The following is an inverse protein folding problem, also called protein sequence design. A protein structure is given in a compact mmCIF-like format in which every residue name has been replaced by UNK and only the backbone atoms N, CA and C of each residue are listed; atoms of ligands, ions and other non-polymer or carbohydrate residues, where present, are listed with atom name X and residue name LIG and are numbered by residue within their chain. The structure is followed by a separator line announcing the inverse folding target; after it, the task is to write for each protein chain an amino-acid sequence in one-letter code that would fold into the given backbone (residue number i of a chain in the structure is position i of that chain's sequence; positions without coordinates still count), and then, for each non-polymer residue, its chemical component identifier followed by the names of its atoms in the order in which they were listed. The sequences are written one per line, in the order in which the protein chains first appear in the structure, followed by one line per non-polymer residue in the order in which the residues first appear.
data_IF_325493089108
#
_entry.id   IF_325493089108
#
_cell.length_a   1.000
_cell.length_b   1.000
_cell.length_c   1.000
_cell.angle_alpha   90.00
_cell.angle_beta   90.00
_cell.angle_gamma   90.00
#
_symmetry.space_group_name_H-M   'P 1'
#
loop_
_entity.id
_entity.type
_entity.pdbx_description
1 polymer ?
#
# COMPACT_ATOMS: atom_id res chain seq x y z
N UNK A 1 8.10 44.56 -28.14
CA UNK A 1 9.79 44.19 -27.63
C UNK A 1 9.66 43.00 -27.45
N UNK A 2 10.77 42.68 -28.29
CA UNK A 2 11.14 40.96 -28.19
C UNK A 2 11.66 40.76 -26.86
N UNK A 3 11.31 39.45 -26.09
CA UNK A 3 12.31 38.89 -25.06
C UNK A 3 13.21 38.49 -24.91
N UNK A 4 14.17 39.01 -24.44
CA UNK A 4 15.77 38.15 -25.04
C UNK A 4 15.52 36.58 -24.34
N UNK A 5 16.42 36.09 -25.11
CA UNK A 5 17.02 34.78 -25.00
C UNK A 5 16.92 34.24 -23.40
N UNK A 6 17.56 34.98 -22.38
CA UNK A 6 17.80 34.68 -21.19
C UNK A 6 16.43 34.97 -20.21
N UNK A 7 15.70 35.57 -20.10
CA UNK A 7 14.15 36.01 -19.88
C UNK A 7 13.46 34.38 -19.89
N UNK A 8 13.35 34.26 -21.35
CA UNK A 8 12.83 32.84 -21.83
C UNK A 8 12.98 31.42 -21.04
N UNK A 9 14.77 31.34 -20.82
CA UNK A 9 15.62 29.96 -20.14
C UNK A 9 14.68 30.53 -18.54
N UNK A 10 15.29 31.45 -18.08
CA UNK A 10 14.46 31.78 -16.47
C UNK A 10 13.22 31.44 -16.63
N UNK A 11 12.06 31.74 -17.70
CA UNK A 11 10.63 31.63 -17.39
C UNK A 11 10.81 29.91 -17.60
N UNK A 12 11.66 29.02 -18.13
CA UNK A 12 10.72 27.87 -17.78
C UNK A 12 11.74 26.72 -17.68
N UNK A 13 12.60 27.66 -16.58
CA UNK A 13 13.31 27.15 -15.19
C UNK A 13 12.32 27.22 -14.04
N UNK A 14 11.92 28.32 -14.05
CA UNK A 14 10.83 28.72 -12.82
C UNK A 14 9.67 27.72 -13.58
N UNK A 15 9.24 27.64 -14.51
CA UNK A 15 8.31 26.89 -14.88
C UNK A 15 8.29 24.97 -14.32
N UNK A 16 9.77 24.71 -14.39
CA UNK A 16 9.99 23.41 -13.92
C UNK A 16 10.19 23.47 -13.11
N UNK A 17 10.38 24.22 -12.09
CA UNK A 17 10.30 24.23 -10.57
C UNK A 17 8.81 24.35 -9.89
N UNK A 18 8.37 25.41 -10.23
CA UNK A 18 6.96 25.31 -9.95
C UNK A 18 5.88 24.49 -10.32
N UNK A 19 6.31 23.37 -11.50
CA UNK A 19 6.02 22.13 -11.58
C UNK A 19 5.89 21.09 -11.02
N UNK A 20 7.30 21.64 -10.05
CA UNK A 20 7.63 19.58 -8.82
C UNK A 20 6.63 20.54 -7.70
N UNK A 21 7.02 21.98 -7.66
CA UNK A 21 6.17 22.67 -6.38
C UNK A 21 4.09 22.30 -6.16
N UNK A 22 4.26 22.11 -7.71
CA UNK A 22 2.53 22.02 -7.74
C UNK A 22 2.28 19.90 -7.52
N UNK A 23 3.37 19.36 -7.60
CA UNK A 23 3.12 17.97 -7.45
C UNK A 23 3.16 17.66 -5.84
N UNK A 24 3.24 18.50 -5.10
CA UNK A 24 3.09 18.12 -3.19
C UNK A 24 2.14 18.70 -3.28
N UNK A 25 1.25 18.39 -3.09
CA UNK A 25 -0.49 18.02 -3.32
C UNK A 25 -1.05 16.92 -3.04
N UNK A 26 -0.48 15.77 -3.43
CA UNK A 26 -1.46 14.50 -3.00
C UNK A 26 -1.79 14.52 -1.28
N UNK A 27 -3.17 13.78 -1.67
CA UNK A 27 -3.63 13.40 -0.84
C UNK A 27 -2.46 12.75 0.56
N UNK A 28 -3.12 12.39 1.48
CA UNK A 28 -2.25 12.26 2.99
C UNK A 28 -3.24 11.69 3.62
N UNK A 29 -3.34 9.97 4.00
CA UNK A 29 -3.98 9.07 4.75
C UNK A 29 -2.82 8.57 5.27
N UNK A 30 -3.01 8.44 7.05
CA UNK A 30 -2.90 8.15 8.03
C UNK A 30 -3.47 6.74 8.56
N UNK A 31 -2.60 5.69 8.41
CA UNK A 31 -3.11 5.09 9.35
C UNK A 31 -2.07 4.14 10.47
N UNK A 32 -2.67 3.95 11.80
CA UNK A 32 -1.86 3.28 12.84
C UNK A 32 -1.55 2.40 13.46
N UNK A 33 -0.92 1.86 13.49
CA UNK A 33 -0.51 0.18 13.84
C UNK A 33 -0.64 0.16 15.10
N UNK A 34 -1.31 0.71 16.17
CA UNK A 34 -1.76 0.78 17.28
C UNK A 34 -3.14 0.44 17.12
N UNK A 35 -4.36 0.66 15.67
CA UNK A 35 -5.72 0.60 15.83
C UNK A 35 -5.86 -0.95 15.49
N UNK A 36 -4.89 -1.49 15.14
CA UNK A 36 -4.86 -3.43 14.49
C UNK A 36 -3.79 -3.97 14.41
N UNK A 37 -4.39 -4.94 15.31
CA UNK A 37 -3.06 -6.53 15.28
C UNK A 37 -3.81 -7.79 14.33
N UNK A 38 -4.64 -7.33 13.32
CA UNK A 38 -4.62 -8.59 12.85
C UNK A 38 -4.69 -7.93 10.88
N UNK A 39 -4.58 -9.06 10.24
CA UNK A 39 -5.19 -8.20 8.88
C UNK A 39 -6.33 -8.34 8.76
N UNK A 40 -7.30 -8.52 9.14
CA UNK A 40 -9.21 -8.44 9.52
C UNK A 40 -9.03 -6.82 9.87
N UNK A 41 -8.91 -6.73 11.11
CA UNK A 41 -8.75 -5.24 11.77
C UNK A 41 -7.77 -4.34 10.82
N UNK A 42 -7.04 -4.59 9.55
CA UNK A 42 -5.82 -3.48 8.71
C UNK A 42 -7.14 -3.68 7.38
N UNK A 43 -7.84 -4.02 6.87
CA UNK A 43 -8.86 -3.90 6.35
C UNK A 43 -9.78 -3.00 6.87
N UNK A 44 -9.98 -3.03 8.19
CA UNK A 44 -11.41 -2.29 8.50
C UNK A 44 -11.07 -0.64 8.63
N UNK A 45 -9.48 -0.51 8.77
CA UNK A 45 -8.85 0.44 8.71
C UNK A 45 -8.79 1.70 8.02
N UNK A 46 -8.59 0.41 6.45
CA UNK A 46 -8.28 0.88 4.99
C UNK A 46 -9.80 1.58 4.75
N UNK A 47 -10.69 0.16 5.32
CA UNK A 47 -12.47 1.10 5.18
C UNK A 47 -12.95 2.40 5.63
N UNK A 48 -12.06 2.55 6.86
CA UNK A 48 -12.51 4.28 7.77
C UNK A 48 -11.72 4.98 7.07
N UNK A 49 -10.28 4.60 6.66
CA UNK A 49 -9.41 6.03 6.22
C UNK A 49 -9.24 6.17 4.98
N UNK A 50 -9.10 5.44 3.81
CA UNK A 50 -8.80 5.39 2.18
C UNK A 50 -10.25 5.63 2.05
N UNK A 51 -11.27 4.93 2.13
CA UNK A 51 -12.33 4.73 1.15
C UNK A 51 -13.84 4.66 1.95
N UNK A 52 -14.09 5.18 2.80
CA UNK A 52 -15.08 5.78 3.57
C UNK A 52 -16.57 5.42 2.89
N UNK A 53 -17.41 4.42 2.85
CA UNK A 53 -18.70 3.91 2.08
C UNK A 53 -18.34 3.73 0.85
N UNK A 54 -17.03 2.83 1.09
CA UNK A 54 -16.99 1.95 -0.06
C UNK A 54 -17.12 0.85 0.35
N UNK A 55 -18.00 -0.56 -0.25
CA UNK A 55 -18.07 -2.29 -0.27
C UNK A 55 -16.96 -2.72 -1.01
N UNK A 56 -16.06 -3.46 -0.19
CA UNK A 56 -14.67 -4.13 -1.30
C UNK A 56 -14.60 -5.53 -0.42
N UNK A 57 -13.85 -6.74 -1.57
CA UNK A 57 -13.30 -7.91 -0.60
C UNK A 57 -12.70 -8.11 0.21
N UNK A 58 -12.31 -7.41 0.63
CA UNK A 58 -11.48 -7.61 2.11
C UNK A 58 -10.30 -8.92 1.73
N UNK A 59 -9.77 -8.27 0.94
CA UNK A 59 -8.49 -9.74 0.65
C UNK A 59 -7.31 -8.92 0.04
N UNK A 60 -6.07 -9.30 -0.17
CA UNK A 60 -5.42 -8.31 -1.01
C UNK A 60 -5.39 -8.37 -2.24
N UNK A 61 -6.03 -8.98 -2.90
CA UNK A 61 -6.32 -8.78 -4.24
C UNK A 61 -7.39 -7.26 -4.44
N UNK A 62 -8.24 -7.55 -3.95
CA UNK A 62 -9.39 -6.08 -3.43
C UNK A 62 -8.52 -5.14 -2.94
N UNK A 63 -7.69 -5.17 -2.02
CA UNK A 63 -6.60 -4.10 -0.89
C UNK A 63 -5.49 -3.43 -2.39
N UNK A 64 -5.34 -4.39 -3.15
CA UNK A 64 -4.32 -3.99 -5.00
C UNK A 64 -5.25 -2.82 -5.02
N UNK A 65 -6.80 -3.50 -5.38
CA UNK A 65 -7.67 -2.68 -6.57
C UNK A 65 -7.85 -1.70 -5.91
N UNK A 66 -7.87 -0.90 -4.33
CA UNK A 66 -7.70 0.13 -4.13
C UNK A 66 -6.97 0.81 -4.28
N UNK A 67 -5.81 0.66 -4.35
CA UNK A 67 -4.52 1.40 -4.53
C UNK A 67 -4.79 2.05 -5.59
N UNK A 68 -4.72 1.20 -6.73
CA UNK A 68 -4.94 1.49 -8.35
C UNK A 68 -6.58 2.74 -8.67
N UNK A 69 -7.19 3.08 -7.51
CA UNK A 69 -8.07 3.51 -7.65
C UNK A 69 -9.76 3.33 -7.67
N UNK A 70 -10.99 4.39 -8.22
CA UNK A 70 -11.99 4.33 -8.29
C UNK A 70 -12.79 3.96 -7.24
N UNK A 71 -12.43 3.75 -6.02
CA UNK A 71 -13.13 3.80 -4.58
C UNK A 71 -13.67 4.84 -4.21
N UNK A 72 -13.14 6.04 -4.49
CA UNK A 72 -12.95 7.41 -4.06
C UNK A 72 -11.72 7.80 -3.38
N UNK A 73 -10.42 7.28 -3.47
CA UNK A 73 -9.53 7.61 -3.44
C UNK A 73 -9.15 8.41 -4.41
N UNK A 74 -8.27 9.77 -4.23
CA UNK A 74 -7.68 10.82 -5.26
C UNK A 74 -7.41 10.59 -6.63
N UNK A 75 -7.36 11.30 -8.10
CA UNK A 75 -7.55 10.89 -9.23
C UNK A 75 -5.57 11.51 -8.73
N UNK A 76 -4.36 10.57 -9.50
CA UNK A 76 -2.99 10.73 -9.39
C UNK A 76 -2.15 10.76 -8.37
N UNK A 77 -3.08 9.86 -7.18
CA UNK A 77 -2.40 9.14 -6.48
C UNK A 77 -2.12 9.40 -4.94
N UNK A 78 -1.73 9.11 -3.83
CA UNK A 78 -2.10 10.03 -2.75
C UNK A 78 -0.91 9.45 -1.65
N UNK A 79 -0.14 10.15 -0.55
CA UNK A 79 0.88 9.18 0.24
C UNK A 79 0.22 8.58 1.98
N UNK A 80 0.48 7.54 1.98
CA UNK A 80 0.09 5.95 2.93
C UNK A 80 0.70 6.65 4.38
N UNK A 81 0.48 7.13 5.67
CA UNK A 81 1.48 7.36 6.32
C UNK A 81 1.30 5.90 7.35
N UNK A 82 1.83 5.64 7.90
CA UNK A 82 1.68 4.15 8.55
C UNK A 82 2.29 4.35 9.72
N UNK A 83 1.67 4.64 10.98
CA UNK A 83 2.47 5.54 12.10
C UNK A 83 2.50 3.74 12.96
N UNK A 84 3.47 3.59 13.83
CA UNK A 84 4.02 3.21 14.47
C UNK A 84 3.87 1.42 13.46
N UNK A 85 4.61 1.63 12.17
CA UNK A 85 4.88 0.30 11.40
C UNK A 85 5.21 -0.69 11.91
N UNK A 86 6.31 -0.12 12.71
CA UNK A 86 7.22 -1.41 14.10
C UNK A 86 6.61 -2.36 14.72
N UNK A 87 5.35 -1.64 15.23
CA UNK A 87 4.51 -2.55 15.90
C UNK A 87 3.46 -3.30 15.25
N UNK A 88 2.66 -3.21 13.85
CA UNK A 88 2.57 -3.77 12.76
C UNK A 88 3.38 -4.65 12.42
N UNK A 89 4.38 -4.49 12.14
CA UNK A 89 5.48 -5.59 12.10
C UNK A 89 5.72 -6.56 12.55
N UNK A 90 5.52 -6.33 13.89
CA UNK A 90 5.46 -7.70 15.20
C UNK A 90 3.98 -7.98 15.06
N UNK A 91 3.04 -7.54 14.90
CA UNK A 91 1.67 -8.08 15.26
C UNK A 91 1.46 -8.57 14.02
N UNK A 92 1.96 -8.19 12.82
CA UNK A 92 1.25 -8.88 11.61
C UNK A 92 2.71 -9.84 11.31
N UNK A 93 3.31 -10.36 12.07
CA UNK A 93 4.24 -10.97 11.54
C UNK A 93 4.07 -12.77 11.09
N UNK A 94 5.32 -13.38 11.85
CA UNK A 94 4.58 -14.85 11.91
C UNK A 94 3.57 -15.88 12.13
N UNK A 95 3.59 -14.60 13.34
CA UNK A 95 2.27 -15.84 14.15
C UNK A 95 0.51 -15.44 13.02
N UNK A 96 0.17 -14.32 13.03
CA UNK A 96 -0.28 -13.72 12.21
C UNK A 96 -0.22 -14.21 10.56
N UNK A 97 0.88 -14.29 10.15
CA UNK A 97 0.89 -15.36 8.68
C UNK A 97 0.30 -16.43 8.80
N UNK A 98 1.18 -17.16 9.66
CA UNK A 98 0.61 -18.18 9.89
C UNK A 98 -0.67 -18.71 10.53
N UNK A 99 -1.88 -17.81 10.93
CA UNK A 99 -3.02 -18.11 11.09
C UNK A 99 -4.26 -17.52 9.68
N UNK A 100 -3.86 -16.50 8.95
CA UNK A 100 -4.01 -16.26 7.68
C UNK A 100 -3.91 -17.37 6.53
N UNK A 101 -2.84 -18.20 6.67
CA UNK A 101 -2.38 -19.05 5.79
C UNK A 101 -3.31 -20.54 6.30
N UNK A 102 -3.79 -20.82 7.07
CA UNK A 102 -4.52 -21.71 7.96
C UNK A 102 -5.61 -21.32 7.21
N UNK A 103 -6.04 -20.52 7.66
CA UNK A 103 -7.41 -20.05 6.94
C UNK A 103 -7.64 -20.33 5.43
N UNK A 104 -6.48 -19.70 4.43
CA UNK A 104 -5.87 -20.15 3.33
C UNK A 104 -6.50 -21.55 3.05
N UNK A 105 -5.63 -22.29 3.87
CA UNK A 105 -5.72 -24.02 3.54
C UNK A 105 -7.19 -24.66 3.23
N UNK A 106 -8.11 -24.38 4.22
CA UNK A 106 -9.23 -24.46 4.48
C UNK A 106 -10.37 -24.04 3.45
N UNK A 107 -9.89 -23.43 2.80
CA UNK A 107 -10.97 -22.86 1.86
C UNK A 107 -10.60 -22.67 0.13
N UNK A 108 -9.01 -23.03 0.15
CA UNK A 108 -8.34 -23.02 -0.95
C UNK A 108 -8.62 -24.28 -1.78
N UNK A 109 -8.60 -23.98 -3.07
CA UNK A 109 -8.91 -25.47 -4.26
C UNK A 109 -7.45 -26.51 -3.99
N UNK A 110 -8.33 -27.63 -3.87
CA UNK A 110 -7.45 -28.73 -3.61
C UNK A 110 -6.42 -29.06 -4.22
N UNK A 111 -5.54 -28.60 -5.33
CA UNK A 111 -4.51 -28.23 -5.96
C UNK A 111 -3.76 -27.85 -5.62
N UNK A 112 -4.02 -26.46 -4.48
CA UNK A 112 -3.45 -25.84 -4.10
C UNK A 112 -3.04 -26.05 -2.52
N UNK A 113 -3.48 -26.81 -1.85
CA UNK A 113 -3.33 -27.67 -0.45
C UNK A 113 -2.28 -27.46 -0.04
N UNK A 114 -1.55 -28.24 -1.32
CA UNK A 114 0.23 -28.63 -0.78
C UNK A 114 1.22 -27.64 -1.13
N UNK A 115 0.92 -26.56 -1.67
CA UNK A 115 1.75 -25.14 -1.61
C UNK A 115 1.33 -24.43 -0.71
N UNK A 116 0.16 -24.31 0.00
CA UNK A 116 -0.49 -23.41 1.13
C UNK A 116 0.21 -24.32 2.48
N UNK A 117 0.27 -25.43 2.92
CA UNK A 117 0.75 -26.55 3.56
C UNK A 117 2.37 -26.05 3.47
N UNK A 118 3.41 -25.99 2.66
CA UNK A 118 4.23 -25.82 2.47
C UNK A 118 4.49 -24.38 2.78
N UNK A 119 4.12 -23.52 2.57
CA UNK A 119 4.12 -21.93 3.29
C UNK A 119 3.88 -22.01 4.81
N UNK A 120 2.85 -22.48 5.21
CA UNK A 120 2.67 -22.92 7.03
C UNK A 120 4.04 -23.29 7.53
N UNK A 121 4.40 -24.52 7.08
CA UNK A 121 5.65 -24.57 7.39
C UNK A 121 6.81 -23.71 7.39
N UNK A 122 6.95 -23.04 6.26
CA UNK A 122 7.51 -22.08 6.25
C UNK A 122 7.73 -21.08 6.83
N UNK A 123 6.37 -20.50 7.36
CA UNK A 123 5.82 -19.29 8.19
C UNK A 123 6.48 -19.56 9.80
N UNK A 124 5.85 -21.19 10.05
CA UNK A 124 6.26 -21.63 11.38
C UNK A 124 7.94 -21.70 11.86
N UNK A 125 8.65 -21.90 10.86
CA UNK A 125 10.25 -21.79 10.70
C UNK A 125 10.94 -20.03 10.46
N UNK A 126 9.58 -19.23 10.17
CA UNK A 126 10.27 -17.87 10.48
C UNK A 126 11.32 -17.36 8.75
N UNK A 127 10.24 -18.24 7.70
CA UNK A 127 10.67 -18.15 6.16
C UNK A 127 10.10 -17.90 5.63
N UNK A 128 10.34 -17.00 4.59
CA UNK A 128 9.36 -16.31 3.52
C UNK A 128 8.70 -14.74 4.48
N UNK A 129 8.43 -14.10 3.59
CA UNK A 129 7.40 -12.76 3.70
C UNK A 129 6.55 -13.13 4.80
N UNK A 130 6.19 -12.11 5.75
CA UNK A 130 4.72 -12.30 6.55
C UNK A 130 3.82 -11.23 5.92
N UNK A 131 2.65 -11.06 6.44
CA UNK A 131 1.77 -10.49 6.39
C UNK A 131 1.97 -9.00 6.32
N UNK A 132 2.57 -8.58 6.92
CA UNK A 132 2.96 -7.31 7.18
C UNK A 132 3.90 -7.08 5.49
N UNK A 133 4.84 -7.65 5.04
CA UNK A 133 5.42 -7.95 4.18
C UNK A 133 4.67 -7.66 2.69
N UNK A 134 3.67 -8.48 2.99
CA UNK A 134 2.38 -8.49 1.48
C UNK A 134 2.00 -7.04 1.36
N UNK A 135 1.22 -6.65 2.39
CA UNK A 135 0.95 -5.16 2.51
C UNK A 135 2.02 -4.42 2.27
N UNK A 136 2.86 -4.19 2.69
CA UNK A 136 4.22 -3.30 2.46
C UNK A 136 4.20 -3.59 0.52
N UNK A 137 4.75 -5.01 0.19
CA UNK A 137 4.78 -5.11 -0.96
C UNK A 137 3.96 -4.76 -2.11
N UNK A 138 2.63 -4.97 -2.02
CA UNK A 138 1.31 -4.59 -2.98
C UNK A 138 1.39 -2.78 -2.62
N UNK A 139 1.90 -2.39 -1.52
CA UNK A 139 1.69 -0.85 -1.72
C UNK A 139 2.61 -0.29 -2.59
N UNK A 140 4.10 -1.10 -2.23
CA UNK A 140 5.25 -0.95 -3.27
C UNK A 140 4.80 -0.93 -4.80
N UNK A 141 4.33 -1.63 -5.45
CA UNK A 141 3.91 -1.83 -6.75
C UNK A 141 3.56 -0.62 -7.18
N UNK A 142 2.43 0.09 -6.42
CA UNK A 142 1.88 1.28 -7.06
C UNK A 142 2.77 2.59 -6.55
N UNK A 143 3.70 2.34 -5.77
CA UNK A 143 4.72 3.51 -5.57
C UNK A 143 5.95 4.12 -6.62
N UNK A 144 6.82 4.90 -6.36
CA UNK A 144 7.92 5.14 -7.12
C UNK A 144 8.80 3.74 -7.46
N UNK A 145 9.35 3.69 -8.44
CA UNK A 145 9.75 2.28 -9.15
C UNK A 145 8.93 0.90 -9.11
N UNK A 146 7.90 1.05 -9.04
CA UNK A 146 6.75 -0.10 -8.59
C UNK A 146 6.03 -0.10 -10.17
N UNK A 147 5.77 -1.38 -10.23
CA UNK A 147 5.27 -1.80 -11.88
C UNK A 147 3.80 -0.82 -12.37
N UNK A 148 3.38 -0.40 -11.42
CA UNK A 148 1.92 0.44 -11.19
C UNK A 148 2.65 1.78 -10.82
N UNK A 149 3.58 2.42 -11.18
CA UNK A 149 3.85 3.61 -10.51
C UNK A 149 2.65 4.62 -10.91
N UNK A 150 2.27 4.43 -12.17
CA UNK A 150 1.45 5.63 -12.44
C UNK A 150 0.16 5.89 -11.70
N UNK A 151 -0.20 4.56 -10.63
CA UNK A 151 -1.38 4.59 -9.73
C UNK A 151 -0.91 6.01 -8.57
N UNK A 152 0.25 6.27 -7.84
CA UNK A 152 1.18 7.54 -7.34
C UNK A 152 1.08 7.03 -5.94
N UNK A 153 0.77 5.89 -5.60
CA UNK A 153 1.19 5.76 -4.23
C UNK A 153 2.22 5.60 -3.36
N UNK A 154 2.67 6.60 -2.48
CA UNK A 154 3.89 6.53 -1.69
C UNK A 154 3.71 6.12 -0.11
N UNK A 155 4.12 5.14 -0.21
CA UNK A 155 4.84 5.10 1.27
C UNK A 155 5.35 5.80 2.27
N UNK A 156 5.19 5.59 3.20
CA UNK A 156 5.75 6.18 4.44
C UNK A 156 5.70 5.26 5.89
N UNK A 157 6.78 4.53 6.05
CA UNK A 157 6.67 4.01 6.93
C UNK A 157 7.31 4.63 8.33
N UNK A 158 6.52 4.85 9.58
CA UNK A 158 6.60 6.00 10.59
C UNK A 158 6.42 5.03 11.74
#
# INVERSE_FOLDING_TARGET
MPVTTLEKARRLDLSHKSNMDAMDTNAIFEIDGKDFSTLEEFYKTVSRVLIPNAQWGHNLDAFNDILRGGFGTPDGGFVLRWLNSDLSRQRLGYPETVRQLERRLNRCHPSNRGSVAQKIKEAKGGIGPTVFDWLVEIIAIHGPDGREEEDGVKLELL
#
